data_IF_583721486160
#
_entry.id   IF_583721486160
#
_cell.length_a   1.000
_cell.length_b   1.000
_cell.length_c   1.000
_cell.angle_alpha   90.00
_cell.angle_beta   90.00
_cell.angle_gamma   90.00
#
_symmetry.space_group_name_H-M   'P 1'
#
loop_
_entity.id
_entity.type
_entity.pdbx_description
1 polymer ?
#
# COMPACT_ATOMS: atom_id res chain seq x y z
N UNK A 1 -27.71 3.61 -15.08
CA UNK A 1 -26.24 3.90 -15.87
C UNK A 1 -25.67 4.81 -15.84
N UNK A 2 -25.16 5.67 -14.98
CA UNK A 2 -24.60 7.01 -14.94
C UNK A 2 -23.39 6.99 -15.51
N UNK A 3 -22.32 8.36 -16.07
CA UNK A 3 -21.93 7.75 -16.76
C UNK A 3 -20.30 7.73 -16.05
N UNK A 4 -20.36 8.31 -14.46
CA UNK A 4 -19.55 7.68 -13.62
C UNK A 4 -19.52 5.79 -13.46
N UNK A 5 -20.42 5.57 -13.26
CA UNK A 5 -20.25 4.27 -13.14
C UNK A 5 -19.87 3.05 -14.29
N UNK A 6 -20.16 4.12 -15.50
CA UNK A 6 -19.42 3.56 -16.82
C UNK A 6 -18.18 3.82 -16.71
N UNK A 7 -17.79 4.88 -16.56
CA UNK A 7 -16.24 5.05 -15.95
C UNK A 7 -15.66 4.34 -14.86
N UNK A 8 -16.23 4.09 -14.12
CA UNK A 8 -15.58 3.26 -12.61
C UNK A 8 -15.06 1.83 -13.48
N UNK A 9 -16.21 1.05 -14.57
CA UNK A 9 -16.16 -0.17 -14.70
C UNK A 9 -15.24 -0.16 -15.66
N UNK A 10 -14.52 0.66 -16.52
CA UNK A 10 -13.54 0.35 -17.31
C UNK A 10 -12.19 0.84 -16.65
N UNK A 11 -12.34 1.53 -15.47
CA UNK A 11 -10.93 1.94 -14.92
C UNK A 11 -10.59 -0.07 -14.04
N UNK A 12 -11.52 -0.64 -13.64
CA UNK A 12 -11.85 -1.80 -12.95
C UNK A 12 -11.40 -2.71 -14.07
N UNK A 13 -11.71 -2.43 -15.29
CA UNK A 13 -11.43 -3.70 -16.70
C UNK A 13 -9.76 -3.73 -16.42
N UNK A 14 -9.06 -2.64 -16.90
CA UNK A 14 -7.86 -2.41 -17.71
C UNK A 14 -6.44 -3.13 -15.99
N UNK A 15 -7.30 -3.26 -14.83
CA UNK A 15 -6.72 -3.51 -14.08
C UNK A 15 -6.34 -4.97 -13.69
N UNK A 16 -5.47 -5.71 -13.79
CA UNK A 16 -5.43 -6.83 -13.00
C UNK A 16 -4.60 -7.20 -11.41
N UNK A 17 -5.13 -7.61 -10.26
CA UNK A 17 -4.84 -8.05 -9.34
C UNK A 17 -4.31 -9.43 -8.96
N UNK A 18 -3.20 -9.56 -8.81
CA UNK A 18 -2.17 -10.90 -9.00
C UNK A 18 -1.12 -11.26 -7.56
N UNK A 19 -0.96 -11.95 -7.12
CA UNK A 19 0.46 -12.37 -6.11
C UNK A 19 1.43 -11.62 -7.04
N UNK A 20 2.55 -11.58 -5.95
CA UNK A 20 3.62 -11.11 -6.32
C UNK A 20 4.78 -11.89 -6.98
N UNK A 21 5.80 -12.23 -7.43
CA UNK A 21 6.86 -12.49 -7.12
C UNK A 21 8.01 -11.80 -7.27
N UNK A 22 9.55 -12.98 -7.23
CA UNK A 22 10.55 -12.26 -7.07
C UNK A 22 10.79 -11.35 -8.51
N UNK A 23 10.53 -11.59 -9.62
CA UNK A 23 10.64 -10.59 -10.84
C UNK A 23 9.65 -9.36 -10.61
N UNK A 24 8.96 -9.38 -9.84
CA UNK A 24 8.53 -8.13 -9.76
C UNK A 24 9.33 -6.93 -8.88
N UNK A 25 10.30 -7.06 -8.17
CA UNK A 25 11.30 -6.67 -7.14
C UNK A 25 11.48 -5.36 -7.66
N UNK A 26 11.95 -4.89 -8.57
CA UNK A 26 12.29 -3.85 -9.13
C UNK A 26 11.22 -3.33 -9.44
N UNK A 27 9.71 -3.13 -9.90
CA UNK A 27 8.86 -2.45 -10.12
C UNK A 27 8.41 -2.13 -8.69
N UNK A 28 8.29 -2.91 -7.53
CA UNK A 28 7.51 -2.91 -6.60
C UNK A 28 8.32 -1.51 -5.52
N UNK A 29 9.69 -1.74 -6.11
CA UNK A 29 10.39 -0.90 -5.47
C UNK A 29 10.50 0.47 -6.19
N UNK A 30 9.90 0.53 -7.35
CA UNK A 30 9.93 1.83 -8.05
C UNK A 30 8.41 2.95 -7.68
N UNK A 31 7.34 1.35 -7.21
CA UNK A 31 6.36 2.08 -7.15
C UNK A 31 6.01 2.85 -5.66
N UNK A 32 7.00 1.82 -4.86
CA UNK A 32 7.44 2.42 -2.93
C UNK A 32 8.10 4.20 -3.08
N UNK A 33 9.36 4.03 -4.09
CA UNK A 33 9.78 5.17 -4.22
C UNK A 33 9.28 6.19 -4.52
N UNK A 34 8.18 5.99 -5.76
CA UNK A 34 7.66 6.94 -5.76
C UNK A 34 6.21 7.55 -5.75
N UNK A 35 5.52 6.11 -4.91
CA UNK A 35 4.40 6.99 -4.06
C UNK A 35 4.78 8.00 -3.01
N UNK A 36 6.13 7.25 -2.29
CA UNK A 36 6.21 8.11 -0.55
C UNK A 36 7.14 9.03 -1.40
N UNK A 37 7.78 9.46 -2.23
CA UNK A 37 8.41 11.08 -2.66
C UNK A 37 7.02 11.77 -3.24
N UNK A 38 5.92 11.55 -3.61
CA UNK A 38 4.59 12.40 -3.67
C UNK A 38 3.79 12.33 -3.14
N UNK A 39 3.54 11.39 -2.22
CA UNK A 39 2.79 11.62 -1.06
C UNK A 39 3.21 11.99 0.72
N UNK A 40 4.47 11.99 0.54
CA UNK A 40 5.38 12.36 2.00
C UNK A 40 6.63 13.06 1.51
N UNK A 41 7.04 14.30 0.96
CA UNK A 41 7.85 14.71 0.60
C UNK A 41 8.55 15.65 1.64
N UNK A 42 8.21 15.15 2.63
CA UNK A 42 8.51 15.84 4.16
C UNK A 42 9.47 14.72 5.07
N UNK A 43 9.38 13.45 4.83
CA UNK A 43 10.01 12.32 5.01
C UNK A 43 11.33 12.43 4.53
N UNK A 44 12.18 12.03 5.61
CA UNK A 44 13.66 11.70 5.13
C UNK A 44 13.88 10.65 4.51
N UNK A 45 14.78 10.91 3.76
CA UNK A 45 15.13 9.72 3.21
C UNK A 45 16.92 8.79 4.11
N UNK A 46 15.88 7.73 4.39
CA UNK A 46 16.63 7.08 5.51
C UNK A 46 17.76 5.83 4.41
N UNK A 47 16.98 5.30 3.09
CA UNK A 47 17.80 4.09 2.93
C UNK A 47 17.89 4.84 1.21
N UNK A 48 18.93 4.51 1.02
CA UNK A 48 19.38 4.91 -0.71
C UNK A 48 18.21 3.46 -1.57
N UNK A 49 18.20 3.97 -3.14
CA UNK A 49 17.20 3.32 -3.87
C UNK A 49 17.72 1.84 -3.78
N UNK A 50 19.06 1.61 -3.99
CA UNK A 50 19.87 -0.19 -4.19
C UNK A 50 19.40 -0.37 -3.14
N UNK A 51 19.75 -0.13 -1.73
CA UNK A 51 19.51 -0.36 0.26
C UNK A 51 17.94 -0.83 -0.21
N UNK A 52 17.03 -0.12 -0.59
CA UNK A 52 15.65 -0.10 -0.38
C UNK A 52 14.87 -1.82 -1.63
N UNK A 53 15.86 -1.63 -2.77
CA UNK A 53 15.74 -2.69 -3.61
C UNK A 53 16.13 -4.37 -3.02
N UNK A 54 16.95 -4.10 -2.54
CA UNK A 54 17.53 -5.21 -1.53
C UNK A 54 16.56 -5.61 -0.58
N UNK A 55 16.11 -4.74 0.10
CA UNK A 55 15.22 -4.80 1.10
C UNK A 55 14.08 -5.52 0.71
N UNK A 56 13.45 -5.30 -0.41
CA UNK A 56 12.55 -5.62 -1.24
C UNK A 56 12.35 -6.86 -1.47
N UNK A 57 13.66 -6.89 -2.29
CA UNK A 57 14.15 -8.46 -3.19
C UNK A 57 14.36 -9.64 -1.94
N UNK A 58 14.88 -9.00 -0.80
CA UNK A 58 15.79 -9.86 0.05
C UNK A 58 14.95 -10.49 1.05
N UNK A 59 13.84 -9.68 1.45
CA UNK A 59 12.46 -9.14 3.12
C UNK A 59 11.35 -9.36 2.16
N UNK A 60 11.16 -8.18 1.84
CA UNK A 60 9.63 -7.96 1.84
C UNK A 60 8.71 -9.06 1.05
N UNK A 61 9.68 -9.41 -0.33
CA UNK A 61 8.67 -10.55 -1.33
C UNK A 61 8.94 -11.68 -0.56
N UNK A 62 9.96 -12.59 0.09
CA UNK A 62 10.07 -13.98 0.37
C UNK A 62 9.76 -13.97 1.35
N UNK A 63 9.48 -13.20 2.83
CA UNK A 63 9.16 -13.82 4.06
C UNK A 63 8.01 -13.04 4.55
N UNK A 64 7.21 -12.14 3.66
CA UNK A 64 5.86 -11.99 3.69
C UNK A 64 4.81 -12.78 4.11
N UNK A 65 3.31 -12.52 4.45
CA UNK A 65 2.64 -13.61 4.43
C UNK A 65 1.79 -13.79 3.05
N UNK A 66 1.85 -12.35 2.56
CA UNK A 66 1.74 -11.96 1.11
C UNK A 66 1.57 -10.59 0.75
N UNK A 67 1.91 -10.62 -1.16
CA UNK A 67 1.86 -9.44 -1.52
C UNK A 67 1.38 -9.73 -3.00
N UNK A 68 0.10 -8.62 -3.13
CA UNK A 68 -0.23 -8.46 -4.24
C UNK A 68 0.25 -7.41 -4.61
N UNK A 69 -0.32 -7.38 -5.91
CA UNK A 69 0.34 -6.55 -7.14
C UNK A 69 -0.88 -5.97 -7.61
N UNK A 70 -1.47 -4.81 -8.34
CA UNK A 70 -2.22 -4.07 -9.38
C UNK A 70 -1.27 -4.08 -10.69
N UNK A 71 -1.44 -4.50 -12.21
CA UNK A 71 -0.85 -4.20 -13.37
C UNK A 71 -1.82 -3.90 -14.04
N UNK A 72 -1.36 -2.96 -15.18
CA UNK A 72 -2.11 -2.87 -16.31
C UNK A 72 -1.98 -3.71 -17.04
N UNK A 73 -3.29 -4.37 -17.56
CA UNK A 73 -3.65 -5.59 -18.14
C UNK A 73 -3.05 -5.36 -19.95
N UNK A 74 -2.63 -4.30 -20.50
CA UNK A 74 -2.05 -4.12 -21.68
C UNK A 74 -0.91 -4.01 -22.09
N UNK A 75 0.12 -3.51 -20.98
CA UNK A 75 1.36 -3.24 -20.58
C UNK A 75 1.96 -3.67 -19.50
N UNK A 76 1.05 -4.29 -18.96
CA UNK A 76 1.91 -5.30 -17.70
C UNK A 76 2.52 -4.23 -16.56
N UNK A 77 2.51 -3.14 -16.74
CA UNK A 77 3.10 -1.89 -15.52
C UNK A 77 2.12 -2.02 -14.68
N UNK A 78 3.15 -2.15 -12.78
CA UNK A 78 2.68 -2.04 -11.81
C UNK A 78 1.94 -0.78 -11.53
N UNK A 79 1.12 -0.63 -11.10
CA UNK A 79 0.01 0.67 -10.55
C UNK A 79 0.59 0.80 -9.11
N UNK A 80 0.58 -0.10 -8.08
CA UNK A 80 0.55 -0.20 -6.88
C UNK A 80 0.95 -2.28 -5.98
N UNK A 81 0.63 -1.76 -5.10
CA UNK A 81 1.21 -3.42 -4.00
C UNK A 81 0.55 -3.27 -2.51
N UNK A 82 0.19 -4.77 -2.18
CA UNK A 82 -0.31 -4.49 -0.77
C UNK A 82 0.73 -5.61 -0.04
N UNK A 83 1.25 -5.69 1.25
CA UNK A 83 1.71 -6.79 1.89
C UNK A 83 1.07 -7.05 2.81
N UNK A 84 0.82 -8.00 3.29
CA UNK A 84 0.02 -8.87 4.24
C UNK A 84 1.52 -9.41 5.39
N UNK A 85 1.96 -8.65 6.24
CA UNK A 85 2.56 -9.15 7.39
C UNK A 85 2.02 -10.06 8.89
N UNK A 86 2.75 -11.02 9.21
CA UNK A 86 2.19 -11.98 9.51
C UNK A 86 0.42 -12.75 9.44
N UNK A 87 -0.40 -12.23 10.78
CA UNK A 87 -1.84 -12.77 10.46
C UNK A 87 -2.40 -11.45 9.96
N UNK A 88 -2.37 -10.26 10.72
CA UNK A 88 -3.13 -8.99 10.68
C UNK A 88 -2.51 -7.67 10.79
N UNK A 89 -1.83 -7.92 9.78
CA UNK A 89 -0.46 -6.77 9.68
C UNK A 89 -0.78 -6.02 8.06
N UNK A 90 -1.46 -4.83 7.99
CA UNK A 90 -1.11 -4.68 6.66
C UNK A 90 0.31 -3.31 6.82
N UNK A 91 0.97 -4.40 6.04
CA UNK A 91 2.69 -3.60 6.50
C UNK A 91 2.56 -2.48 5.49
N UNK A 92 2.28 -2.94 4.50
CA UNK A 92 2.82 -1.95 2.71
C UNK A 92 1.33 -1.87 2.39
N UNK A 93 0.47 -0.17 2.04
CA UNK A 93 0.02 -0.01 0.52
C UNK A 93 0.39 1.03 -0.05
N UNK A 94 0.73 0.94 -1.37
CA UNK A 94 1.31 2.24 -1.82
C UNK A 94 0.79 2.01 -3.39
N UNK A 95 0.25 2.85 -4.16
CA UNK A 95 0.15 2.93 -5.42
C UNK A 95 1.03 4.32 -6.19
N UNK A 96 1.27 4.33 -7.56
CA UNK A 96 2.07 4.98 -7.94
C UNK A 96 1.15 6.74 -8.11
N UNK A 97 1.76 7.86 -7.66
CA UNK A 97 0.65 8.73 -8.15
C UNK A 97 -0.23 8.90 -9.07
N UNK A 98 0.17 8.70 -10.38
CA UNK A 98 -0.66 8.32 -11.54
C UNK A 98 -2.03 7.43 -11.21
N UNK A 99 -2.15 6.38 -10.26
CA UNK A 99 -3.12 5.23 -10.40
C UNK A 99 -3.93 5.47 -9.34
N UNK A 100 -3.97 7.16 -8.46
CA UNK A 100 -4.64 7.45 -7.43
C UNK A 100 -6.31 7.43 -8.05
N UNK A 101 -7.28 7.24 -7.34
CA UNK A 101 -8.27 7.45 -7.72
C UNK A 101 -8.89 6.93 -8.56
N UNK A 102 -8.47 5.67 -8.88
CA UNK A 102 -9.49 4.19 -10.00
C UNK A 102 -9.71 3.46 -8.66
N UNK A 103 -10.01 3.65 -7.73
CA UNK A 103 -10.19 2.18 -6.85
C UNK A 103 -9.36 1.24 -6.89
N UNK A 104 -7.97 1.20 -7.03
CA UNK A 104 -6.68 -0.13 -7.01
C UNK A 104 -6.49 0.28 -5.81
N UNK A 105 -6.45 1.16 -4.76
CA UNK A 105 -6.24 1.16 -3.14
C UNK A 105 -7.35 0.10 -2.48
N UNK A 106 -8.40 0.50 -3.06
CA UNK A 106 -9.71 -0.60 -2.21
C UNK A 106 -9.65 -1.72 -2.81
N UNK A 107 -9.04 -2.49 -3.90
CA UNK A 107 -9.22 -4.10 -4.26
C UNK A 107 -8.11 -4.56 -4.06
N UNK A 108 -6.92 -3.55 -3.64
CA UNK A 108 -5.51 -4.48 -3.02
C UNK A 108 -5.70 -4.46 -1.38
N UNK A 109 -6.68 -3.68 -0.75
CA UNK A 109 -7.12 -3.83 0.53
C UNK A 109 -8.15 -5.01 0.90
N UNK A 110 -8.74 -5.24 -0.27
CA UNK A 110 -9.98 -6.58 0.18
C UNK A 110 -8.88 -7.52 -0.22
N UNK A 111 -7.91 -7.57 -1.10
CA UNK A 111 -7.57 -8.87 -0.64
C UNK A 111 -6.09 -9.37 0.35
N UNK A 112 -5.84 -8.45 1.06
CA UNK A 112 -5.01 -8.44 2.10
C UNK A 112 -6.69 -8.49 3.37
N UNK A 113 -7.65 -8.09 3.31
CA UNK A 113 -8.26 -8.53 4.16
C UNK A 113 -8.73 -9.95 3.59
N UNK A 114 -9.27 -10.26 2.65
CA UNK A 114 -9.61 -12.04 2.52
C UNK A 114 -8.32 -12.92 3.19
N UNK A 115 -7.06 -12.18 3.17
CA UNK A 115 -6.10 -13.19 3.13
C UNK A 115 -5.50 -13.11 5.32
N UNK A 116 -5.83 -12.53 5.50
CA UNK A 116 -6.06 -12.04 7.25
C UNK A 116 -6.59 -12.28 7.79
N UNK A 117 -5.90 -13.40 8.85
CA UNK A 117 -6.35 -13.62 10.23
C UNK A 117 -7.91 -12.61 11.39
N UNK A 118 -8.87 -12.83 10.53
CA UNK A 118 -9.54 -11.54 11.60
C UNK A 118 -9.12 -10.70 11.55
N UNK A 119 -9.06 -9.39 12.25
CA UNK A 119 -8.89 -7.74 11.88
C UNK A 119 -7.41 -7.22 11.44
N UNK A 120 -7.26 -6.74 11.05
CA UNK A 120 -6.15 -5.63 10.51
C UNK A 120 -5.60 -4.42 10.79
N UNK A 121 -4.44 -4.13 11.61
CA UNK A 121 -3.58 -3.12 11.93
C UNK A 121 -2.64 -2.71 10.95
N UNK A 122 -2.59 -1.15 10.87
CA UNK A 122 -1.40 -0.35 10.09
C UNK A 122 -1.06 0.43 10.93
N UNK A 123 0.13 0.95 10.48
CA UNK A 123 0.93 2.85 10.80
C UNK A 123 0.59 3.05 9.75
N UNK A 124 0.16 4.55 10.02
CA UNK A 124 0.22 5.90 9.13
C UNK A 124 1.29 6.94 9.50
N UNK A 125 1.85 7.85 8.94
CA UNK A 125 2.05 8.89 9.33
C UNK A 125 1.32 10.06 9.73
N UNK A 126 1.02 10.76 10.74
CA UNK A 126 -0.04 11.51 11.00
C UNK A 126 -0.50 12.91 9.87
N UNK A 127 0.95 13.28 9.59
CA UNK A 127 0.72 14.23 8.30
C UNK A 127 0.49 13.77 7.16
N UNK A 128 0.39 12.35 7.18
CA UNK A 128 -0.16 12.05 5.71
C UNK A 128 -1.97 11.95 6.03
N UNK A 129 -2.81 13.15 5.47
CA UNK A 129 -4.12 13.09 6.40
C UNK A 129 -5.04 12.18 4.87
N UNK A 130 -4.63 12.26 3.40
CA UNK A 130 -4.73 11.36 2.25
C UNK A 130 -4.95 9.73 3.14
N UNK A 131 -3.79 9.22 3.25
CA UNK A 131 -3.83 8.19 3.90
C UNK A 131 -4.80 7.43 5.00
N UNK A 132 -4.93 8.40 5.88
CA UNK A 132 -5.94 8.20 7.10
C UNK A 132 -6.98 8.60 6.38
N UNK A 133 -7.49 9.51 5.58
CA UNK A 133 -8.89 9.45 5.32
C UNK A 133 -9.32 8.53 4.28
N UNK A 134 -8.17 7.73 3.54
CA UNK A 134 -8.69 6.68 3.29
C UNK A 134 -9.15 5.60 3.73
N UNK A 135 -8.23 5.01 5.01
CA UNK A 135 -8.22 3.97 6.10
C UNK A 135 -9.26 3.78 6.65
N UNK A 136 -10.12 5.50 7.23
CA UNK A 136 -11.01 5.78 7.81
C UNK A 136 -12.43 5.59 7.22
N UNK A 137 -12.63 5.62 5.72
CA UNK A 137 -13.82 5.45 5.04
C UNK A 137 -14.08 3.95 4.81
N UNK A 138 -12.48 3.16 5.23
CA UNK A 138 -12.73 1.62 5.07
C UNK A 138 -12.85 0.92 6.41
N UNK A 139 -13.38 1.72 7.09
CA UNK A 139 -13.62 1.42 9.01
C UNK A 139 -12.61 1.00 9.76
N UNK A 140 -11.32 1.59 9.38
CA UNK A 140 -9.95 1.39 10.39
C UNK A 140 -10.50 2.85 11.19
N UNK A 141 -10.30 2.75 12.18
CA UNK A 141 -10.23 3.11 13.52
C UNK A 141 -8.91 3.26 14.07
N UNK A 142 -8.34 4.97 14.55
CA UNK A 142 -7.17 5.54 15.27
C UNK A 142 -7.12 4.66 16.81
N UNK A 143 -6.41 4.10 16.80
CA UNK A 143 -5.96 3.62 17.97
C UNK A 143 -5.28 4.24 19.41
N UNK A 144 -4.27 4.32 18.43
CA UNK A 144 -2.74 4.74 19.47
C UNK A 144 -1.73 6.27 18.77
N UNK A 145 -1.78 6.80 19.28
CA UNK A 145 -0.94 7.93 18.67
C UNK A 145 0.55 8.36 19.00
N UNK A 146 1.55 8.24 18.29
CA UNK A 146 2.64 8.36 18.77
C UNK A 146 3.83 9.50 18.08
N UNK A 147 4.68 9.73 18.76
CA UNK A 147 5.54 10.81 18.27
C UNK A 147 6.66 10.71 17.51
N UNK A 148 6.52 9.53 17.26
CA UNK A 148 7.80 8.58 15.80
C UNK A 148 9.19 8.27 16.72
N UNK A 149 9.13 8.44 18.06
CA UNK A 149 10.57 7.73 18.29
C UNK A 149 10.35 6.27 18.47
N UNK A 150 9.71 5.48 17.92
CA UNK A 150 9.74 4.38 17.53
C UNK A 150 10.01 3.73 16.10
N UNK A 151 9.64 5.09 15.13
CA UNK A 151 10.37 4.68 13.40
C UNK A 151 11.65 5.39 13.23
N UNK A 152 12.32 4.70 12.14
CA UNK A 152 13.41 5.29 11.55
C UNK A 152 13.16 6.89 11.06
N UNK A 153 12.36 7.18 10.92
CA UNK A 153 12.28 8.81 10.09
C UNK A 153 11.64 9.35 10.93
N UNK A 154 11.78 9.20 12.20
CA UNK A 154 11.77 10.13 14.01
C UNK A 154 9.91 11.08 13.48
N UNK A 155 8.85 10.59 12.47
CA UNK A 155 7.62 10.87 12.04
C UNK A 155 6.52 10.62 12.86
N UNK A 156 6.27 11.73 13.93
CA UNK A 156 4.59 11.10 14.47
C UNK A 156 3.46 10.15 13.69
N UNK A 157 3.41 8.96 14.32
CA UNK A 157 2.54 8.14 13.49
C UNK A 157 1.01 7.70 14.21
N UNK A 158 0.08 6.99 13.52
CA UNK A 158 -0.90 6.85 14.19
C UNK A 158 -1.14 5.02 13.60
N UNK A 159 -1.17 4.49 15.05
CA UNK A 159 -1.93 3.16 14.41
C UNK A 159 -3.65 2.59 14.63
N UNK A 160 -3.89 2.76 13.64
CA UNK A 160 -5.05 1.94 12.82
C UNK A 160 -5.68 0.81 13.31
N UNK A 161 -6.83 0.15 13.45
CA UNK A 161 -7.22 -1.06 13.67
C UNK A 161 -8.54 -1.21 12.67
N UNK A 162 -9.14 -2.48 11.74
CA UNK A 162 -10.18 -2.90 11.16
C UNK A 162 -10.62 -4.18 12.57
N UNK A 163 -11.81 -4.20 12.34
CA UNK A 163 -12.22 -5.62 12.44
C UNK A 163 -13.53 -5.77 11.45
N UNK A 164 -13.16 -7.18 11.21
CA UNK A 164 -14.82 -7.34 10.37
C UNK A 164 -15.64 -7.44 11.31
#
# INVERSE_FOLDING_TARGET
MTDYEAARRLGHEGVRLRPATLQDAEAVTRVFLDSRAAAMPYLARVHSDEDTLAWITHVVLPTSTGVWVAEERECGDLLGFAVLAGDDELDHLYLRPDALRRGIGSRLLAEVRGAAKGGLSLYVFQRNAAARAFYERHGFTAVAFDDGGRNEENEPDVLYRWSP
#
